data_IF_846623843311
#
_entry.id   IF_846623843311
#
_cell.length_a   1.000
_cell.length_b   1.000
_cell.length_c   1.000
_cell.angle_alpha   90.00
_cell.angle_beta   90.00
_cell.angle_gamma   90.00
#
_symmetry.space_group_name_H-M   'P 1'
#
loop_
_entity.id
_entity.type
_entity.pdbx_description
1 polymer ?
#
# COMPACT_ATOMS: atom_id res chain seq x y z
N UNK A 1 -7.53 -17.78 14.52
CA UNK A 1 -8.72 -18.20 13.63
C UNK A 1 -8.55 -18.65 12.40
N UNK A 2 -8.45 -19.97 11.95
CA UNK A 2 -8.54 -19.66 10.32
C UNK A 2 -9.85 -18.90 9.60
N UNK A 3 -9.72 -18.74 8.71
CA UNK A 3 -10.85 -17.69 7.70
C UNK A 3 -11.98 -18.02 8.17
N UNK A 4 -12.74 -19.51 7.40
CA UNK A 4 -13.60 -20.11 8.01
C UNK A 4 -14.30 -20.17 8.67
N UNK A 5 -13.48 -20.06 9.65
CA UNK A 5 -13.94 -20.28 11.56
C UNK A 5 -14.18 -18.45 12.10
N UNK A 6 -13.52 -17.50 11.29
CA UNK A 6 -13.89 -16.74 11.28
C UNK A 6 -15.31 -16.00 10.94
N UNK A 7 -15.48 -16.67 9.68
CA UNK A 7 -16.84 -16.89 8.42
C UNK A 7 -18.02 -16.97 9.50
N UNK A 8 -17.48 -18.19 10.35
CA UNK A 8 -18.40 -19.06 10.86
C UNK A 8 -18.99 -18.38 12.08
N UNK A 9 -17.91 -17.50 12.96
CA UNK A 9 -18.41 -16.87 14.09
C UNK A 9 -19.20 -15.06 13.54
N UNK A 10 -19.11 -14.71 12.76
CA UNK A 10 -19.85 -13.73 12.01
C UNK A 10 -21.39 -14.09 11.86
N UNK A 11 -21.43 -15.54 10.94
CA UNK A 11 -23.03 -15.49 11.06
C UNK A 11 -23.55 -16.36 12.27
N UNK A 12 -22.49 -16.83 13.12
CA UNK A 12 -23.22 -17.02 14.52
C UNK A 12 -23.94 -15.77 15.67
N UNK A 13 -22.63 -15.25 15.88
CA UNK A 13 -23.10 -13.64 16.79
C UNK A 13 -23.77 -12.43 16.22
N UNK A 14 -23.86 -12.31 14.50
CA UNK A 14 -24.02 -11.17 13.49
C UNK A 14 -23.01 -10.32 13.41
N UNK A 15 -23.74 -9.69 11.92
CA UNK A 15 -22.71 -8.72 11.88
C UNK A 15 -22.40 -7.54 13.03
N UNK A 16 -23.51 -6.85 13.37
CA UNK A 16 -23.28 -5.70 14.37
C UNK A 16 -22.25 -5.92 15.88
N UNK A 17 -22.61 -7.16 16.34
CA UNK A 17 -21.97 -7.76 17.59
C UNK A 17 -20.24 -7.93 16.97
N UNK A 18 -20.44 -8.80 16.47
CA UNK A 18 -19.10 -9.07 15.71
C UNK A 18 -18.33 -7.94 15.32
N UNK A 19 -19.10 -6.87 14.27
CA UNK A 19 -18.23 -5.48 14.50
C UNK A 19 -17.85 -4.86 15.56
N UNK A 20 -18.60 -4.70 16.22
CA UNK A 20 -18.71 -3.99 17.79
C UNK A 20 -17.11 -4.80 18.57
N UNK A 21 -17.52 -6.31 18.59
CA UNK A 21 -16.29 -6.88 19.49
C UNK A 21 -14.97 -7.05 18.97
N UNK A 22 -14.81 -6.63 17.72
CA UNK A 22 -13.05 -6.43 16.54
C UNK A 22 -13.07 -5.32 17.01
N UNK A 23 -13.96 -4.44 16.86
CA UNK A 23 -13.77 -2.78 17.28
C UNK A 23 -13.08 -2.34 18.47
N UNK A 24 -13.53 -3.16 19.37
CA UNK A 24 -12.84 -3.27 20.91
C UNK A 24 -11.79 -3.61 20.89
N UNK A 25 -11.71 -5.12 20.50
CA UNK A 25 -10.39 -5.65 20.32
C UNK A 25 -9.11 -4.77 19.78
N UNK A 26 -9.20 -4.05 19.05
CA UNK A 26 -8.41 -3.36 18.19
C UNK A 26 -8.12 -2.11 19.33
N UNK A 27 -9.18 -1.28 20.04
CA UNK A 27 -8.95 -0.82 20.83
C UNK A 27 -7.96 -1.03 22.11
N UNK A 28 -8.58 -2.41 22.47
CA UNK A 28 -7.59 -2.87 23.66
C UNK A 28 -6.11 -3.20 23.24
N UNK A 29 -5.48 -3.41 22.05
CA UNK A 29 -4.23 -3.74 21.23
C UNK A 29 -3.68 -2.02 21.31
N UNK A 30 -4.49 -1.33 20.86
CA UNK A 30 -3.28 -0.21 20.47
C UNK A 30 -3.73 1.37 21.06
N UNK A 31 -4.75 0.91 22.47
CA UNK A 31 -5.27 2.06 23.44
C UNK A 31 -6.07 3.07 22.51
N UNK A 32 -6.55 2.82 21.16
CA UNK A 32 -7.20 3.51 20.35
C UNK A 32 -7.38 2.82 19.27
N UNK A 33 -8.44 2.72 18.67
CA UNK A 33 -8.51 2.19 16.84
C UNK A 33 -8.71 3.48 15.81
N UNK A 34 -7.87 3.53 15.17
CA UNK A 34 -8.05 4.26 14.34
C UNK A 34 -9.31 5.09 13.73
N UNK A 35 -9.53 6.05 13.03
CA UNK A 35 -10.76 6.71 13.13
C UNK A 35 -11.50 6.37 12.03
N UNK A 36 -10.65 5.56 10.90
CA UNK A 36 -10.93 4.96 9.66
C UNK A 36 -12.15 3.91 10.26
N UNK A 37 -11.77 3.30 11.03
CA UNK A 37 -11.92 1.66 11.63
C UNK A 37 -13.42 1.70 12.76
N UNK A 38 -13.53 3.43 13.04
CA UNK A 38 -14.28 3.96 13.99
C UNK A 38 -15.91 4.11 13.20
N UNK A 39 -15.39 4.89 11.74
CA UNK A 39 -16.59 5.26 11.10
C UNK A 39 -17.01 4.31 10.11
N UNK A 40 -15.89 3.20 9.69
CA UNK A 40 -16.69 1.51 9.01
C UNK A 40 -17.41 1.17 9.66
N UNK A 41 -16.89 1.61 11.54
CA UNK A 41 -18.15 0.71 12.55
C UNK A 41 -19.11 1.13 12.50
N UNK A 42 -19.53 2.28 11.81
CA UNK A 42 -20.90 2.68 12.02
C UNK A 42 -21.71 1.53 10.50
N UNK A 43 -20.94 1.29 9.81
CA UNK A 43 -21.41 -0.22 8.79
C UNK A 43 -21.12 -1.21 8.91
N UNK A 44 -21.45 -1.90 9.78
CA UNK A 44 -20.70 -3.27 10.35
C UNK A 44 -20.39 -3.87 9.22
N UNK A 45 -20.92 -4.68 8.27
CA UNK A 45 -20.32 -4.83 6.82
C UNK A 45 -19.13 -4.33 6.21
N UNK A 46 -18.96 -3.12 6.19
CA UNK A 46 -17.86 -2.94 5.63
C UNK A 46 -17.03 -2.92 6.31
N UNK A 47 -16.94 -2.37 7.60
CA UNK A 47 -16.12 -2.80 8.52
C UNK A 47 -15.30 -4.43 8.42
N UNK A 48 -16.13 -5.29 8.99
CA UNK A 48 -15.89 -6.56 8.75
C UNK A 48 -15.23 -7.37 7.14
N UNK A 49 -15.87 -6.69 6.42
CA UNK A 49 -15.12 -6.86 4.86
C UNK A 49 -13.95 -6.66 4.82
N UNK A 50 -13.44 -4.94 5.28
CA UNK A 50 -12.35 -4.49 5.32
C UNK A 50 -11.30 -4.92 6.32
N UNK A 51 -11.65 -5.64 7.61
CA UNK A 51 -10.67 -6.26 8.74
C UNK A 51 -10.44 -7.93 8.19
N UNK A 52 -11.66 -8.93 7.56
CA UNK A 52 -11.68 -9.93 6.97
C UNK A 52 -10.49 -9.77 5.47
N UNK A 53 -10.52 -8.90 4.87
CA UNK A 53 -9.65 -8.85 3.79
C UNK A 53 -8.32 -8.36 4.19
N UNK A 54 -8.19 -7.28 5.30
CA UNK A 54 -6.93 -6.62 6.14
C UNK A 54 -5.98 -7.93 6.54
N UNK A 55 -6.98 -8.07 7.27
CA UNK A 55 -6.21 -9.66 8.19
C UNK A 55 -6.11 -10.82 7.22
N UNK A 56 -6.23 -11.08 6.13
CA UNK A 56 -6.18 -12.09 5.33
C UNK A 56 -4.52 -11.82 4.38
N UNK A 57 -4.63 -10.69 3.99
CA UNK A 57 -3.35 -10.25 3.85
C UNK A 57 -2.14 -10.21 4.64
N UNK A 58 -2.33 -9.57 5.90
CA UNK A 58 -1.32 -10.26 7.00
C UNK A 58 -0.93 -11.44 7.46
N UNK A 59 -2.16 -12.69 7.00
CA UNK A 59 -1.47 -14.04 7.33
C UNK A 59 -1.10 -14.76 6.65
N UNK A 60 -1.52 -14.02 5.07
CA UNK A 60 -0.89 -14.99 3.96
C UNK A 60 0.34 -14.49 3.71
N UNK A 61 0.79 -13.52 4.43
CA UNK A 61 2.31 -13.16 3.92
C UNK A 61 3.37 -13.74 4.36
N UNK A 62 4.10 -14.16 3.35
CA UNK A 62 5.49 -14.68 3.78
C UNK A 62 6.42 -13.41 4.35
N UNK A 63 6.25 -12.42 4.43
CA UNK A 63 7.04 -11.32 5.09
C UNK A 63 7.10 -11.59 6.83
N UNK A 64 7.66 -11.71 7.92
CA UNK A 64 7.76 -11.54 8.80
C UNK A 64 6.59 -10.34 9.19
N UNK A 65 6.14 -9.86 10.49
CA UNK A 65 5.15 -8.93 11.10
C UNK A 65 6.29 -7.44 11.40
N UNK A 66 7.08 -7.49 12.15
CA UNK A 66 7.55 -6.41 11.53
C UNK A 66 8.29 -5.62 10.22
N UNK A 67 8.36 -6.63 9.13
CA UNK A 67 8.86 -6.14 8.24
C UNK A 67 7.40 -5.54 7.22
N UNK A 68 6.04 -6.15 7.91
CA UNK A 68 5.13 -5.86 6.99
C UNK A 68 4.52 -4.49 7.58
N UNK A 69 5.17 -4.23 9.26
CA UNK A 69 5.01 -2.79 9.46
C UNK A 69 5.68 -1.86 8.90
N UNK A 70 6.69 -1.81 8.78
CA UNK A 70 8.18 -0.92 8.41
C UNK A 70 7.67 -0.88 7.13
N UNK A 71 7.19 -1.81 5.79
CA UNK A 71 6.67 -1.24 4.71
C UNK A 71 5.33 -0.38 4.76
N UNK A 72 4.20 -0.85 5.66
CA UNK A 72 3.17 -0.24 5.72
C UNK A 72 3.61 1.50 6.08
N UNK A 73 4.73 1.49 7.29
CA UNK A 73 5.13 3.14 7.44
C UNK A 73 5.78 3.76 6.13
N UNK A 74 6.53 2.96 5.66
CA UNK A 74 7.11 3.80 4.43
C UNK A 74 6.14 4.12 3.38
N UNK A 75 5.31 3.40 3.17
CA UNK A 75 3.84 3.67 2.38
C UNK A 75 3.40 4.93 3.11
N UNK A 76 2.75 4.87 4.39
CA UNK A 76 2.17 6.31 5.08
C UNK A 76 2.81 7.16 4.92
N UNK A 77 4.35 7.18 5.12
CA UNK A 77 5.00 8.57 4.82
C UNK A 77 5.00 8.71 3.32
N UNK A 78 5.35 8.00 2.24
CA UNK A 78 5.19 8.37 1.01
C UNK A 78 3.93 9.06 0.97
N UNK A 79 2.86 8.64 1.37
CA UNK A 79 1.57 9.02 0.86
C UNK A 79 0.94 10.32 1.75
N UNK A 80 2.14 11.06 2.64
CA UNK A 80 1.84 12.31 3.32
C UNK A 80 0.52 11.86 4.60
N UNK A 81 0.59 10.72 5.02
CA UNK A 81 -0.38 10.12 6.10
C UNK A 81 -0.30 10.46 7.40
N UNK A 82 -0.23 11.50 8.02
CA UNK A 82 0.12 11.76 9.58
C UNK A 82 -0.06 10.37 10.32
N UNK A 83 -1.48 9.89 10.43
CA UNK A 83 -2.05 9.02 11.31
C UNK A 83 -1.82 7.71 10.67
N UNK A 84 -1.18 7.29 9.45
CA UNK A 84 -0.85 5.94 8.91
C UNK A 84 0.69 6.14 10.33
N UNK A 85 1.57 7.23 9.77
CA UNK A 85 2.72 6.88 9.79
C UNK A 85 2.86 7.02 11.95
N UNK A 86 1.66 7.47 12.12
CA UNK A 86 2.01 7.60 14.28
C UNK A 86 1.79 5.77 13.81
N UNK A 87 0.84 5.33 14.11
CA UNK A 87 -0.11 3.98 13.86
C UNK A 87 0.94 3.34 13.83
N UNK A 88 1.55 2.92 12.50
CA UNK A 88 2.41 2.05 11.81
C UNK A 88 3.90 1.93 12.96
N UNK A 89 4.76 3.16 12.94
CA UNK A 89 5.52 3.39 13.91
C UNK A 89 5.13 2.72 15.48
N UNK A 90 4.33 2.63 15.96
CA UNK A 90 3.56 2.16 17.31
C UNK A 90 3.96 0.85 16.82
N UNK A 91 3.06 -0.06 15.77
CA UNK A 91 2.39 -1.38 15.66
C UNK A 91 4.30 -1.90 15.22
N UNK A 92 5.17 -0.73 14.43
CA UNK A 92 6.90 -1.93 14.24
C UNK A 92 7.11 -2.04 15.22
N UNK A 93 7.24 -1.01 16.54
CA UNK A 93 8.02 -0.46 17.84
C UNK A 93 7.37 -2.00 18.67
N UNK A 94 6.26 -2.33 18.44
CA UNK A 94 5.55 -3.64 19.73
C UNK A 94 5.94 -4.96 18.54
N UNK A 95 6.47 -4.99 17.53
CA UNK A 95 6.87 -6.16 16.61
C UNK A 95 8.06 -5.93 16.88
N UNK A 96 8.83 -5.17 17.79
CA UNK A 96 10.72 -5.48 17.70
C UNK A 96 11.76 -4.27 17.04
N UNK A 97 10.76 -3.10 15.96
CA UNK A 97 11.53 -2.79 15.53
C UNK A 97 12.74 -1.45 16.21
N UNK A 98 13.57 -1.50 15.98
CA UNK A 98 14.92 -0.42 16.25
C UNK A 98 13.93 0.80 15.71
N UNK A 99 15.02 1.74 16.36
CA UNK A 99 15.02 3.10 15.85
C UNK A 99 15.76 3.91 15.03
N UNK A 100 16.71 2.57 14.33
CA UNK A 100 17.32 2.44 12.84
C UNK A 100 16.91 1.63 12.24
N UNK A 101 15.86 1.08 11.94
CA UNK A 101 15.11 0.46 10.86
C UNK A 101 13.57 1.23 10.77
N UNK A 102 13.40 2.56 11.70
CA UNK A 102 12.40 3.03 11.56
C UNK A 102 12.73 4.66 10.56
N UNK A 103 13.95 4.63 11.17
CA UNK A 103 14.82 5.58 10.16
C UNK A 103 14.86 5.22 8.79
N UNK A 104 15.73 4.33 8.57
CA UNK A 104 15.65 3.58 7.38
C UNK A 104 14.75 3.42 6.35
N UNK A 105 13.34 3.10 7.23
CA UNK A 105 12.14 3.30 6.21
C UNK A 105 11.81 4.22 5.68
N UNK A 106 12.03 5.66 6.92
CA UNK A 106 11.39 6.60 6.62
C UNK A 106 12.37 7.39 5.26
N UNK A 107 13.78 6.89 5.52
CA UNK A 107 14.94 7.37 4.25
C UNK A 107 14.44 6.79 3.33
N UNK A 108 13.77 5.55 3.38
CA UNK A 108 13.59 4.82 1.89
C UNK A 108 12.46 5.26 0.95
N UNK A 109 11.46 5.73 2.06
CA UNK A 109 10.16 6.11 1.61
C UNK A 109 10.59 7.85 0.90
N UNK A 110 11.47 8.65 1.65
CA UNK A 110 11.72 9.68 1.02
C UNK A 110 12.68 9.72 -0.35
N UNK A 111 13.59 8.92 -0.40
CA UNK A 111 14.27 8.65 -1.78
C UNK A 111 12.95 8.55 -2.67
N UNK A 112 12.68 7.38 -2.48
CA UNK A 112 11.83 6.70 -3.79
C UNK A 112 10.38 7.46 -4.14
N UNK A 113 9.94 8.60 -3.43
CA UNK A 113 9.17 9.95 -3.36
C UNK A 113 10.24 11.02 -4.15
N UNK A 114 11.33 11.21 -4.47
CA UNK A 114 12.14 12.00 -4.58
C UNK A 114 12.37 11.26 -6.06
N UNK A 115 12.40 10.07 -6.54
CA UNK A 115 12.67 9.27 -7.67
C UNK A 115 11.23 9.63 -8.41
N UNK A 116 10.23 9.40 -8.12
CA UNK A 116 9.17 9.77 -8.53
C UNK A 116 8.66 11.17 -9.06
N UNK A 117 9.07 12.07 -8.17
CA UNK A 117 9.21 13.51 -8.56
C UNK A 117 9.63 13.70 -9.61
N UNK A 118 11.10 13.48 -9.79
CA UNK A 118 12.09 14.07 -10.80
C UNK A 118 11.79 13.03 -12.44
N UNK A 119 11.33 11.92 -12.54
CA UNK A 119 11.20 10.84 -13.45
C UNK A 119 9.90 11.38 -13.92
N UNK A 120 9.10 11.56 -13.07
CA UNK A 120 7.49 12.17 -13.93
C UNK A 120 7.88 13.82 -14.55
N UNK A 121 8.42 14.76 -13.87
CA UNK A 121 8.48 16.12 -13.94
C UNK A 121 9.92 16.35 -15.33
N UNK A 122 10.94 15.11 -15.21
CA UNK A 122 11.72 15.20 -16.48
C UNK A 122 11.00 14.41 -17.80
N UNK A 123 10.17 13.59 -17.36
CA UNK A 123 9.48 13.10 -19.10
C UNK A 123 8.37 14.66 -19.30
N UNK A 124 7.79 14.95 -18.38
CA UNK A 124 7.57 16.40 -18.97
C UNK A 124 8.15 17.34 -19.51
N UNK A 125 9.27 17.49 -19.14
CA UNK A 125 10.32 18.49 -19.97
C UNK A 125 10.71 17.60 -21.07
N UNK A 126 11.22 16.46 -20.97
CA UNK A 126 11.39 15.64 -22.39
C UNK A 126 10.61 15.82 -23.06
N UNK A 127 9.42 15.77 -23.10
CA UNK A 127 7.93 15.56 -23.88
C UNK A 127 7.71 16.76 -24.84
N UNK A 128 8.30 17.84 -24.88
CA UNK A 128 8.88 18.59 -25.72
C UNK A 128 9.35 18.46 -26.65
N UNK A 129 10.04 17.22 -27.17
CA UNK A 129 10.94 15.92 -28.03
C UNK A 129 9.76 15.79 -28.86
N UNK A 130 9.81 15.31 -30.36
CA UNK A 130 9.15 15.63 -31.18
C UNK A 130 8.17 13.83 -31.16
N UNK A 131 6.82 14.34 -31.41
CA UNK A 131 5.59 13.45 -31.47
C UNK A 131 5.86 12.06 -32.38
N UNK A 132 7.26 11.31 -32.01
CA UNK A 132 7.22 9.99 -33.17
C UNK A 132 7.94 8.92 -31.84
N UNK A 133 8.30 9.41 -30.79
CA UNK A 133 9.10 8.31 -29.75
C UNK A 133 8.13 8.20 -29.28
N UNK A 134 7.49 6.99 -29.75
CA UNK A 134 6.60 6.08 -28.85
C UNK A 134 7.32 4.81 -27.80
N UNK A 135 7.07 5.83 -26.24
CA UNK A 135 7.95 5.06 -25.89
C UNK A 135 7.28 3.35 -25.31
N UNK A 136 6.38 3.31 -25.50
CA UNK A 136 6.03 1.84 -25.31
C UNK A 136 6.53 0.39 -26.31
N UNK A 137 7.03 1.24 -27.20
CA UNK A 137 7.45 0.29 -28.26
C UNK A 137 9.37 -0.02 -27.84
N UNK A 138 9.84 1.09 -27.42
CA UNK A 138 11.42 0.48 -26.66
C UNK A 138 11.68 0.28 -25.72
N UNK A 139 10.70 -0.28 -25.05
CA UNK A 139 10.84 -1.57 -23.68
C UNK A 139 10.77 -2.77 -24.11
N UNK A 140 10.82 -3.51 -25.43
CA UNK A 140 10.90 -4.40 -26.10
C UNK A 140 12.01 -4.02 -26.84
N UNK A 141 13.25 -4.70 -26.75
CA UNK A 141 14.33 -5.07 -27.52
C UNK A 141 13.59 -5.96 -28.36
N UNK A 142 13.07 -5.66 -29.58
CA UNK A 142 13.47 -6.55 -31.25
C UNK A 142 13.17 -6.20 -32.40
N UNK A 143 14.08 -5.94 -32.81
CA UNK A 143 13.97 -5.36 -34.27
C UNK A 143 12.71 -5.23 -35.26
N UNK A 144 12.62 -4.23 -35.26
CA UNK A 144 12.35 -4.19 -36.44
C UNK A 144 11.23 -2.32 -36.80
N UNK A 145 12.33 -1.34 -37.42
CA UNK A 145 12.03 -0.34 -37.51
C UNK A 145 11.29 -0.82 -38.83
N UNK A 146 10.53 0.39 -39.03
CA UNK A 146 10.22 0.48 -40.60
C UNK A 146 11.30 0.71 -42.07
N UNK A 147 11.35 0.06 -43.05
CA UNK A 147 12.46 0.71 -43.55
C UNK A 147 12.40 2.02 -44.07
N UNK A 148 13.17 3.42 -44.57
CA UNK A 148 12.93 4.18 -44.70
C UNK A 148 12.91 4.74 -46.34
N UNK A 149 11.78 5.45 -46.70
CA UNK A 149 10.88 5.72 -48.27
C UNK A 149 12.37 6.37 -48.99
N UNK A 150 12.79 5.42 -50.04
CA UNK A 150 13.67 5.97 -51.00
C UNK A 150 12.85 6.96 -51.89
N UNK A 151 13.18 8.11 -52.07
CA UNK A 151 12.11 9.08 -53.52
C UNK A 151 13.74 9.11 -54.35
N UNK A 152 12.65 8.67 -55.59
CA UNK A 152 12.81 8.59 -57.07
C UNK A 152 13.11 7.28 -57.48
N UNK A 153 11.85 6.48 -57.86
CA UNK A 153 11.59 6.00 -59.43
C UNK A 153 10.42 6.59 -60.11
N UNK A 154 10.69 6.98 -61.28
CA UNK A 154 9.74 7.73 -62.21
C UNK A 154 8.68 6.49 -62.45
#
# INVERSE_FOLDING_TARGET
>A
MDYEEKLAAILEEGTEETASRWLSEIEGEFGRAPLILKRMGERPEVLLSHLLYKNSVFETSHLDPKCIELISLAVGAALKCRHCVEYHIQAARTKGASRDEILEAILIAGLASNASVLADAYRVMDDEAPADACLSCDLQGSNGGPEPHRPGQE
#
